data_IF_977692494612
#
_entry.id   IF_977692494612
#
_cell.length_a   1.000
_cell.length_b   1.000
_cell.length_c   1.000
_cell.angle_alpha   90.00
_cell.angle_beta   90.00
_cell.angle_gamma   90.00
#
_symmetry.space_group_name_H-M   'P 1'
#
loop_
_entity.id
_entity.type
_entity.pdbx_description
1 polymer ?
#
# COMPACT_ATOMS: atom_id res chain seq x y z
N UNK A 1 32.18 4.72 11.78
CA UNK A 1 31.15 4.75 11.77
C UNK A 1 29.78 5.81 10.92
N UNK A 2 29.21 6.23 10.40
CA UNK A 2 28.80 7.31 10.12
C UNK A 2 26.82 7.47 10.59
N UNK A 3 26.51 6.87 12.22
CA UNK A 3 25.54 6.83 12.73
C UNK A 3 24.25 6.66 11.91
N UNK A 4 23.84 6.12 10.91
CA UNK A 4 22.71 5.59 10.19
C UNK A 4 21.98 4.81 11.29
N UNK A 5 20.56 5.01 11.29
CA UNK A 5 19.51 4.28 12.54
C UNK A 5 18.96 2.91 12.04
N UNK A 6 18.99 3.11 10.65
CA UNK A 6 18.44 1.84 9.63
C UNK A 6 19.29 2.04 8.16
N UNK A 7 18.98 1.39 7.68
CA UNK A 7 19.71 0.60 6.02
C UNK A 7 18.27 0.32 5.01
N UNK A 8 17.92 1.27 4.37
CA UNK A 8 17.50 0.80 3.13
C UNK A 8 18.10 0.30 2.21
N UNK A 9 17.94 -1.50 2.18
CA UNK A 9 18.51 -2.31 1.02
C UNK A 9 17.90 -2.34 -0.17
N UNK A 10 18.39 -1.65 -1.19
CA UNK A 10 17.86 -1.80 -2.47
C UNK A 10 18.18 -2.82 -3.84
N UNK A 11 17.22 -3.83 -4.17
CA UNK A 11 18.11 -4.47 -5.40
C UNK A 11 18.65 -5.91 -5.74
N UNK A 12 18.38 -5.75 -4.22
CA UNK A 12 19.31 -7.47 -3.32
C UNK A 12 18.36 -9.00 -3.62
N UNK A 13 18.83 -9.40 -5.05
CA UNK A 13 18.51 -10.12 -6.09
C UNK A 13 18.32 -11.35 -5.56
N UNK A 14 18.27 -11.95 -3.76
CA UNK A 14 18.17 -13.29 -3.35
C UNK A 14 17.55 -12.83 -2.00
N UNK A 15 17.09 -14.14 -0.99
CA UNK A 15 17.19 -14.06 0.36
C UNK A 15 18.36 -14.39 0.85
N UNK A 16 19.55 -15.25 0.04
CA UNK A 16 20.53 -15.10 0.45
C UNK A 16 21.58 -13.68 0.55
N UNK A 17 21.17 -13.10 -0.12
CA UNK A 17 21.59 -11.67 -0.30
C UNK A 17 21.62 -10.54 0.47
N UNK A 18 19.76 -10.88 1.15
CA UNK A 18 19.53 -10.14 2.25
C UNK A 18 19.95 -10.77 3.02
N UNK A 19 20.29 -12.11 3.86
CA UNK A 19 20.78 -12.77 4.89
C UNK A 19 22.16 -12.55 5.08
N UNK A 20 23.22 -12.15 4.28
CA UNK A 20 24.44 -11.87 4.34
C UNK A 20 24.29 -10.43 4.66
N UNK A 21 23.76 -9.42 4.01
CA UNK A 21 23.55 -8.24 4.13
C UNK A 21 22.98 -7.82 5.60
N UNK A 22 21.91 -8.75 5.89
CA UNK A 22 21.27 -8.09 7.46
C UNK A 22 22.43 -8.80 8.56
N UNK A 23 23.57 -9.66 8.44
CA UNK A 23 24.76 -9.91 9.05
C UNK A 23 25.42 -9.50 9.33
N UNK A 24 25.72 -8.66 8.12
CA UNK A 24 27.28 -7.90 7.90
C UNK A 24 27.12 -6.66 9.07
N UNK A 25 25.36 -5.80 9.07
CA UNK A 25 25.16 -4.51 9.94
C UNK A 25 24.29 -4.87 10.79
N UNK A 26 25.16 -3.75 11.61
CA UNK A 26 24.58 -3.93 12.68
C UNK A 26 23.02 -2.87 13.42
N UNK A 27 22.49 -2.71 12.09
CA UNK A 27 21.42 -1.80 12.34
C UNK A 27 19.98 -2.26 11.56
N UNK A 28 19.30 -2.02 11.48
CA UNK A 28 17.48 -2.25 10.94
C UNK A 28 17.50 -2.67 9.67
N UNK A 29 17.25 -3.27 8.93
CA UNK A 29 17.30 -3.24 7.66
C UNK A 29 15.93 -3.27 7.12
N UNK A 30 15.50 -2.24 6.26
CA UNK A 30 14.58 -1.86 5.34
C UNK A 30 14.38 -2.76 3.86
N UNK A 31 13.91 -3.66 3.30
CA UNK A 31 13.72 -4.37 2.22
C UNK A 31 12.54 -3.24 1.51
N UNK A 32 12.88 -3.50 0.12
CA UNK A 32 12.32 -2.57 -0.66
C UNK A 32 11.33 -3.99 -1.48
N UNK A 33 9.63 -4.13 -1.22
CA UNK A 33 9.42 -5.08 -1.93
C UNK A 33 8.55 -4.12 -3.14
N UNK A 34 9.39 -3.65 -4.30
CA UNK A 34 8.69 -3.44 -5.44
C UNK A 34 8.71 -4.31 -6.54
N UNK A 35 7.42 -4.52 -7.29
CA UNK A 35 6.91 -5.49 -8.65
C UNK A 35 7.94 -4.96 -9.30
N UNK A 36 8.08 -5.67 -10.52
CA UNK A 36 8.40 -5.78 -11.78
C UNK A 36 9.88 -5.35 -11.56
N UNK A 37 10.36 -5.42 -10.18
CA UNK A 37 12.13 -5.28 -10.23
C UNK A 37 12.96 -6.29 -10.51
N UNK A 38 14.26 -6.35 -10.11
CA UNK A 38 15.32 -7.49 -9.80
C UNK A 38 15.06 -8.39 -8.62
N UNK A 39 14.25 -8.18 -7.68
CA UNK A 39 14.24 -9.15 -6.40
C UNK A 39 13.00 -9.74 -6.64
N UNK A 40 13.16 -11.03 -6.40
CA UNK A 40 12.18 -11.86 -6.48
C UNK A 40 10.67 -11.76 -5.55
N UNK A 41 9.49 -12.07 -5.95
CA UNK A 41 8.56 -11.39 -4.53
C UNK A 41 8.57 -12.40 -3.49
N UNK A 42 9.12 -11.87 -2.47
CA UNK A 42 9.39 -12.30 -1.02
C UNK A 42 8.21 -12.22 0.11
N UNK A 43 7.61 -13.04 0.55
CA UNK A 43 6.95 -12.90 2.13
C UNK A 43 7.93 -11.93 3.05
N UNK A 44 6.70 -11.43 3.72
CA UNK A 44 7.33 -11.31 4.89
C UNK A 44 7.67 -12.19 5.81
N UNK A 45 7.29 -13.58 5.32
CA UNK A 45 7.90 -14.72 6.41
C UNK A 45 9.60 -15.02 6.33
N UNK A 46 9.52 -14.63 4.94
CA UNK A 46 11.05 -15.11 3.93
C UNK A 46 12.03 -13.54 4.56
N UNK A 47 11.61 -12.79 4.61
CA UNK A 47 12.67 -11.50 5.03
C UNK A 47 12.69 -11.28 6.74
N UNK A 48 11.93 -11.88 7.38
CA UNK A 48 11.81 -12.57 7.88
C UNK A 48 13.00 -13.61 8.63
N UNK A 49 13.19 -14.19 8.04
CA UNK A 49 13.91 -15.64 8.41
C UNK A 49 15.17 -15.04 7.63
N UNK A 50 15.55 -14.02 6.78
CA UNK A 50 16.76 -13.09 6.58
C UNK A 50 17.36 -12.00 7.55
N UNK A 51 16.72 -11.98 8.38
CA UNK A 51 17.02 -10.71 9.83
C UNK A 51 16.69 -9.40 9.15
N UNK A 52 15.74 -9.59 8.00
CA UNK A 52 15.01 -7.87 7.33
C UNK A 52 14.04 -7.85 8.75
N UNK A 53 14.11 -6.18 9.00
CA UNK A 53 13.03 -5.71 9.97
C UNK A 53 12.27 -4.94 9.28
N UNK A 54 11.84 -4.59 8.40
CA UNK A 54 10.94 -4.18 7.78
C UNK A 54 10.58 -4.13 6.08
N UNK A 55 9.39 -4.09 6.31
CA UNK A 55 9.00 -4.74 4.36
C UNK A 55 8.04 -3.18 3.99
N UNK A 56 8.71 -2.71 2.74
CA UNK A 56 8.25 -1.92 2.08
C UNK A 56 7.60 -2.41 1.25
N UNK A 57 6.20 -1.89 0.89
CA UNK A 57 5.38 -1.86 -0.48
C UNK A 57 4.79 -0.62 -0.97
N UNK A 58 6.04 -0.06 -2.11
CA UNK A 58 5.96 1.21 -2.50
C UNK A 58 4.84 1.63 -3.21
N UNK A 59 4.65 0.50 -4.11
CA UNK A 59 3.56 1.57 -5.19
C UNK A 59 2.41 0.18 -5.39
N UNK A 60 2.19 -1.10 -4.78
CA UNK A 60 1.64 -2.70 -4.98
C UNK A 60 0.03 -1.62 -5.12
N UNK A 61 -0.41 -1.09 -4.44
CA UNK A 61 -1.80 -0.11 -3.88
C UNK A 61 -2.03 0.94 -4.97
N UNK A 62 -1.03 1.35 -5.37
CA UNK A 62 -1.13 2.75 -6.71
C UNK A 62 -0.97 2.19 -7.79
N UNK A 63 -0.37 1.02 -8.12
CA UNK A 63 -0.36 0.04 -9.79
C UNK A 63 -1.86 -0.45 -10.00
N UNK A 64 -2.87 -0.97 -8.34
CA UNK A 64 -3.57 -2.21 -8.59
C UNK A 64 -4.57 -0.35 -8.90
N UNK A 65 -4.79 0.51 -8.40
CA UNK A 65 -5.89 1.60 -8.17
C UNK A 65 -5.78 2.12 -9.99
N UNK A 66 -4.41 2.10 -10.72
CA UNK A 66 -4.19 2.87 -11.72
C UNK A 66 -5.04 1.68 -12.65
N UNK A 67 -4.80 0.66 -12.93
CA UNK A 67 -5.14 -0.67 -13.45
C UNK A 67 -6.89 -0.76 -13.44
N UNK A 68 -7.53 -0.92 -12.25
CA UNK A 68 -8.79 -0.30 -11.93
C UNK A 68 -9.61 0.83 -12.51
N UNK A 69 -9.12 2.44 -12.45
CA UNK A 69 -9.39 2.91 -13.13
C UNK A 69 -8.89 3.23 -14.85
N UNK A 70 -8.50 2.33 -15.36
CA UNK A 70 -7.58 2.33 -16.80
C UNK A 70 -9.49 1.27 -17.26
N UNK A 71 -9.90 0.45 -16.53
CA UNK A 71 -10.67 -0.59 -16.96
C UNK A 71 -12.03 0.33 -16.85
N UNK A 72 -12.18 1.21 -16.24
CA UNK A 72 -13.54 1.70 -15.73
C UNK A 72 -13.26 3.18 -17.25
N UNK A 73 -12.43 3.51 -17.60
CA UNK A 73 -12.33 4.25 -18.55
C UNK A 73 -12.60 3.70 -20.28
N UNK A 74 -12.23 2.31 -20.46
CA UNK A 74 -12.17 1.92 -21.55
C UNK A 74 -13.17 1.14 -21.67
N UNK A 75 -14.68 0.39 -20.47
CA UNK A 75 -15.51 0.28 -19.84
C UNK A 75 -16.48 1.47 -20.65
N UNK A 76 -16.28 2.52 -19.89
CA UNK A 76 -17.10 3.77 -20.22
C UNK A 76 -17.54 4.31 -22.11
N UNK A 77 -16.21 4.31 -22.78
CA UNK A 77 -15.59 4.68 -23.97
C UNK A 77 -16.11 3.30 -25.26
N UNK A 78 -16.00 2.55 -24.41
CA UNK A 78 -16.81 1.51 -25.19
C UNK A 78 -18.29 0.91 -25.20
N UNK A 79 -18.99 0.90 -23.80
CA UNK A 79 -19.97 0.45 -23.76
C UNK A 79 -21.08 1.83 -23.60
N UNK A 80 -20.68 3.08 -23.54
CA UNK A 80 -21.73 4.14 -23.35
C UNK A 80 -22.25 4.13 -21.64
N UNK A 81 -21.76 3.34 -20.95
CA UNK A 81 -21.69 2.75 -19.37
C UNK A 81 -20.89 2.23 -18.56
N UNK A 82 -21.07 2.33 -17.35
CA UNK A 82 -20.26 1.73 -16.55
C UNK A 82 -20.50 0.57 -15.65
N UNK A 83 -22.19 -0.31 -16.08
CA UNK A 83 -22.96 -1.13 -15.34
C UNK A 83 -22.36 -2.63 -15.02
N UNK A 84 -21.54 -2.85 -15.73
CA UNK A 84 -20.93 -4.36 -16.09
C UNK A 84 -19.48 -4.50 -14.71
N UNK A 85 -19.15 -3.17 -14.40
CA UNK A 85 -18.26 -2.76 -13.61
C UNK A 85 -18.56 -2.18 -12.03
N UNK A 86 -20.28 -2.21 -12.12
CA UNK A 86 -20.44 -1.81 -10.32
C UNK A 86 -20.17 -2.82 -9.43
N UNK A 87 -19.59 -4.00 -9.50
CA UNK A 87 -19.39 -5.00 -8.30
C UNK A 87 -18.10 -4.41 -7.73
N UNK A 88 -17.28 -4.09 -8.50
CA UNK A 88 -15.61 -4.34 -8.71
C UNK A 88 -15.38 -2.61 -7.56
N UNK A 89 -16.28 -1.68 -7.65
CA UNK A 89 -15.78 -0.46 -7.72
C UNK A 89 -16.24 -0.28 -5.77
N UNK A 90 -15.98 0.21 -5.28
CA UNK A 90 -16.39 0.37 -4.23
C UNK A 90 -17.27 1.31 -3.41
N UNK A 91 -18.16 1.02 -2.89
CA UNK A 91 -19.67 1.83 -2.47
C UNK A 91 -19.76 2.71 -1.98
N UNK A 92 -20.44 3.82 -1.95
CA UNK A 92 -20.59 4.72 -1.65
C UNK A 92 -20.52 4.87 0.65
N UNK A 93 -21.58 3.39 0.88
CA UNK A 93 -21.27 3.23 2.08
C UNK A 93 -20.13 2.61 2.80
N UNK A 94 -18.81 1.73 1.86
CA UNK A 94 -17.68 1.66 2.10
C UNK A 94 -16.67 2.83 1.98
N UNK A 95 -16.73 3.64 1.26
CA UNK A 95 -16.36 4.97 1.53
C UNK A 95 -16.25 6.05 2.73
N UNK A 96 -17.92 6.07 2.97
CA UNK A 96 -18.23 7.14 4.20
C UNK A 96 -17.86 6.23 5.47
N UNK A 97 -17.79 5.02 5.37
CA UNK A 97 -17.09 4.23 6.62
C UNK A 97 -15.46 4.77 6.96
N UNK A 98 -15.34 4.61 5.71
CA UNK A 98 -13.49 4.80 5.71
C UNK A 98 -12.94 6.26 6.21
N UNK A 99 -13.65 7.21 5.65
CA UNK A 99 -13.52 9.20 5.93
C UNK A 99 -14.43 8.77 6.99
N UNK A 100 -14.79 8.11 8.42
CA UNK A 100 -15.32 7.94 8.98
C UNK A 100 -16.68 9.16 9.24
N UNK A 101 -17.36 9.48 8.14
CA UNK A 101 -18.06 10.61 7.56
C UNK A 101 -19.47 10.78 8.35
N UNK A 102 -19.73 9.52 9.32
CA UNK A 102 -20.90 9.83 10.60
C UNK A 102 -20.49 10.14 11.72
N UNK A 103 -19.24 10.35 12.13
CA UNK A 103 -18.36 11.15 13.15
C UNK A 103 -18.38 12.49 12.58
N UNK A 104 -17.91 12.96 11.79
CA UNK A 104 -17.84 14.09 11.50
C UNK A 104 -19.39 15.27 11.16
N UNK A 105 -20.39 14.38 10.72
CA UNK A 105 -22.16 14.52 10.82
C UNK A 105 -22.51 14.72 11.94
N UNK A 106 -22.57 14.04 13.19
CA UNK A 106 -22.59 13.96 14.74
C UNK A 106 -21.75 14.73 14.73
N UNK A 107 -20.75 15.27 14.70
CA UNK A 107 -20.23 16.80 15.62
C UNK A 107 -20.58 17.57 15.22
N UNK A 108 -20.85 17.71 13.39
CA UNK A 108 -21.49 19.43 13.26
C UNK A 108 -22.76 19.44 13.43
N UNK A 109 -23.85 18.34 13.54
CA UNK A 109 -25.06 18.31 14.16
C UNK A 109 -25.17 19.04 15.58
N UNK A 110 -24.20 18.77 16.46
CA UNK A 110 -23.64 18.96 17.74
C UNK A 110 -23.55 20.19 18.21
N UNK A 111 -22.95 20.53 17.13
CA UNK A 111 -21.98 22.06 17.25
C UNK A 111 -22.67 23.11 16.84
N UNK A 112 -23.96 23.25 15.45
CA UNK A 112 -24.95 23.67 15.42
C UNK A 112 -26.53 23.79 15.72
N UNK A 113 -26.31 22.45 16.31
CA UNK A 113 -27.89 22.42 16.70
C UNK A 113 -27.81 22.62 18.45
N UNK A 114 -26.74 23.09 18.77
CA UNK A 114 -26.89 23.46 20.21
C UNK A 114 -26.58 25.80 19.93
N UNK A 115 -27.19 25.90 18.82
CA UNK A 115 -27.52 27.62 18.62
C UNK A 115 -28.73 27.65 18.50
N UNK A 116 -29.85 26.77 18.54
CA UNK A 116 -31.10 27.04 18.78
C UNK A 116 -31.03 26.89 20.21
#
# INVERSE_FOLDING_TARGET
QAGADMIFAEALGSLSAYKKFCQAVKVPVLANMTEFGKTPMLSVKEFRSAGVRLVLYPLSAFRAMNSAAQEVYQVIRSQGTQKSLLKKMQTRKELYRLLDYQKAERTMDRRLGSKR
#
